data_IF_979267086152
#
_entry.id   IF_979267086152
#
_cell.length_a   1.000
_cell.length_b   1.000
_cell.length_c   1.000
_cell.angle_alpha   90.00
_cell.angle_beta   90.00
_cell.angle_gamma   90.00
#
_symmetry.space_group_name_H-M   'P 1'
#
loop_
_entity.id
_entity.type
_entity.pdbx_description
1 polymer ?
#
# COMPACT_ATOMS: atom_id res chain seq x y z
N UNK A 1 4.22 3.55 -8.01
CA UNK A 1 4.07 2.48 -8.96
C UNK A 1 3.59 0.96 -8.11
N UNK A 2 2.47 0.68 -8.00
CA UNK A 2 2.07 -0.10 -7.08
C UNK A 2 2.87 -1.70 -6.93
N UNK A 3 3.90 -1.60 -8.01
CA UNK A 3 4.45 -2.78 -7.95
C UNK A 3 4.99 -3.09 -9.24
N UNK A 4 6.61 -4.17 -8.94
CA UNK A 4 6.84 -4.15 -10.27
C UNK A 4 6.26 -5.29 -11.70
N UNK A 5 6.60 -4.74 -12.60
CA UNK A 5 6.43 -5.12 -13.97
C UNK A 5 4.56 -5.04 -14.10
N UNK A 6 4.24 -5.63 -14.96
CA UNK A 6 2.50 -5.57 -15.79
C UNK A 6 2.01 -5.99 -14.73
N UNK A 7 2.32 -7.45 -13.68
CA UNK A 7 1.25 -8.07 -12.90
C UNK A 7 1.37 -7.49 -11.79
N UNK A 8 2.60 -6.65 -11.29
CA UNK A 8 2.31 -6.32 -9.76
C UNK A 8 2.09 -7.11 -8.53
N UNK A 9 2.97 -8.40 -9.05
CA UNK A 9 2.18 -9.59 -7.79
C UNK A 9 2.09 -9.20 -6.75
N UNK A 10 3.47 -8.93 -6.52
CA UNK A 10 3.62 -8.83 -5.01
C UNK A 10 3.35 -6.97 -4.20
N UNK A 11 2.52 -6.20 -4.59
CA UNK A 11 2.07 -4.96 -5.00
C UNK A 11 0.87 -5.08 -3.85
N UNK A 12 0.30 -3.77 -3.57
CA UNK A 12 -0.67 -3.42 -2.19
C UNK A 12 -0.91 -2.37 -3.03
N UNK A 13 -2.19 -1.56 -2.37
CA UNK A 13 -3.39 -0.92 -2.88
C UNK A 13 -2.91 0.18 -1.75
N UNK A 14 -1.04 0.80 -1.60
CA UNK A 14 -1.42 1.28 -0.99
C UNK A 14 0.17 2.89 -1.46
N UNK A 15 -0.66 2.97 -2.75
CA UNK A 15 -0.21 4.28 -3.24
C UNK A 15 -0.12 5.38 -1.77
N UNK A 16 0.38 6.43 -1.87
CA UNK A 16 1.00 7.81 -1.21
C UNK A 16 1.15 6.80 0.32
N UNK A 17 1.06 5.81 0.95
CA UNK A 17 1.14 5.31 2.63
C UNK A 17 2.39 5.98 2.54
N UNK A 18 2.58 5.74 4.44
CA UNK A 18 3.37 6.14 5.37
C UNK A 18 4.26 5.17 5.72
N UNK A 19 5.01 4.96 6.29
CA UNK A 19 5.65 4.22 7.70
C UNK A 19 6.94 5.54 8.11
N UNK A 20 6.67 5.53 9.61
CA UNK A 20 6.93 6.22 10.48
C UNK A 20 7.43 5.76 11.92
N UNK A 21 9.08 6.34 11.99
CA UNK A 21 9.74 5.72 13.28
C UNK A 21 10.25 6.77 14.00
N UNK A 22 10.02 7.12 15.03
CA UNK A 22 10.67 7.97 16.01
C UNK A 22 11.85 7.27 16.78
N UNK A 23 13.06 7.72 17.26
CA UNK A 23 13.83 7.10 18.22
C UNK A 23 13.84 5.62 17.90
N UNK A 24 13.60 5.37 17.20
CA UNK A 24 13.66 3.47 17.30
C UNK A 24 12.38 2.93 17.52
N UNK A 25 11.43 3.54 17.44
CA UNK A 25 9.88 3.38 17.94
C UNK A 25 9.68 3.14 16.92
N UNK A 26 8.36 2.16 16.61
CA UNK A 26 7.44 2.75 15.15
C UNK A 26 6.20 3.32 15.65
N UNK A 27 5.89 4.22 14.99
CA UNK A 27 4.42 5.11 14.99
C UNK A 27 3.39 4.83 14.34
N UNK A 28 3.65 4.96 12.80
CA UNK A 28 2.84 4.25 11.38
C UNK A 28 3.17 3.18 10.94
N UNK A 29 2.48 2.10 11.04
CA UNK A 29 3.25 0.45 10.81
C UNK A 29 2.59 0.37 9.59
N UNK A 30 3.75 -0.09 8.67
CA UNK A 30 2.41 -1.16 7.80
C UNK A 30 2.08 -3.11 8.21
N UNK A 31 1.17 -3.07 7.71
CA UNK A 31 0.31 -4.36 8.38
C UNK A 31 1.15 -5.52 7.52
N UNK A 32 1.77 -5.31 6.69
CA UNK A 32 2.67 -6.31 5.37
C UNK A 32 1.53 -7.07 4.70
N UNK A 33 1.58 -8.32 4.06
CA UNK A 33 1.52 -9.29 3.70
C UNK A 33 0.19 -10.43 4.25
N UNK A 34 0.82 -10.47 5.54
CA UNK A 34 0.18 -12.00 6.51
C UNK A 34 0.78 -13.12 6.14
N UNK A 35 -0.24 -13.16 4.93
CA UNK A 35 -0.04 -15.12 4.25
C UNK A 35 -0.26 -14.73 2.88
N UNK A 36 0.84 -15.26 1.74
CA UNK A 36 0.66 -15.65 0.37
C UNK A 36 -0.32 -16.34 -0.39
N UNK A 37 -0.42 -17.98 0.12
CA UNK A 37 -1.07 -18.66 -0.63
C UNK A 37 -2.60 -18.96 0.08
N UNK A 38 -2.46 -18.88 1.45
CA UNK A 38 -3.60 -19.59 2.20
C UNK A 38 -4.38 -18.44 2.70
N UNK A 39 -4.62 -17.07 2.86
CA UNK A 39 -4.87 -15.78 3.49
C UNK A 39 -6.02 -15.83 3.40
N UNK A 40 -7.40 -15.94 2.04
CA UNK A 40 -8.37 -15.58 1.64
C UNK A 40 -8.63 -14.34 1.89
N UNK A 41 -9.51 -13.72 2.14
CA UNK A 41 -10.07 -12.36 2.42
C UNK A 41 -9.29 -11.79 3.63
N UNK A 42 -8.79 -12.20 4.33
CA UNK A 42 -7.73 -11.60 5.17
C UNK A 42 -6.30 -10.86 4.13
N UNK A 43 -6.36 -11.77 3.10
CA UNK A 43 -4.46 -11.80 2.51
C UNK A 43 -5.44 -10.40 1.76
N UNK A 44 -6.71 -10.52 1.02
CA UNK A 44 -7.20 -9.31 0.06
C UNK A 44 -7.14 -7.73 1.26
N UNK A 45 -7.28 -8.13 2.62
CA UNK A 45 -7.44 -6.72 3.31
C UNK A 45 -6.23 -6.35 3.67
N UNK A 46 -5.33 -7.33 3.77
CA UNK A 46 -3.60 -6.84 4.09
C UNK A 46 -3.41 -6.26 3.00
N UNK A 47 -3.89 -6.30 1.48
CA UNK A 47 -3.56 -5.93 0.45
C UNK A 47 -4.47 -4.33 -0.01
N UNK A 48 -5.18 -4.11 0.85
CA UNK A 48 -6.33 -2.92 0.67
C UNK A 48 -5.40 -1.61 1.15
N UNK A 49 -6.62 -0.36 0.38
CA UNK A 49 -6.09 0.59 0.82
C UNK A 49 -6.25 0.96 2.47
N UNK A 50 -7.56 0.39 2.80
CA UNK A 50 -7.93 0.69 4.41
C UNK A 50 -7.11 -0.01 5.54
N UNK A 51 -6.10 -0.71 4.59
CA UNK A 51 -5.17 -1.66 5.70
C UNK A 51 -3.71 -0.45 6.01
N UNK A 52 -3.54 0.42 5.21
CA UNK A 52 -2.57 1.38 4.92
C UNK A 52 -2.28 2.46 5.55
N UNK A 53 -1.38 3.16 5.76
CA UNK A 53 -1.49 4.59 6.43
C UNK A 53 -1.42 5.69 5.08
N UNK A 54 -3.07 5.73 4.54
CA UNK A 54 -2.88 7.02 3.34
C UNK A 54 -4.68 7.00 2.81
N UNK A 55 -5.01 7.86 2.27
CA UNK A 55 -6.17 8.04 2.02
C UNK A 55 -7.05 6.84 1.52
N UNK A 56 -8.15 6.88 2.18
CA UNK A 56 -9.01 5.97 1.29
C UNK A 56 -10.17 6.82 1.32
N UNK A 57 -11.44 6.68 0.18
CA UNK A 57 -12.76 7.30 -0.09
C UNK A 57 -13.81 6.61 0.65
N UNK A 58 -14.67 6.42 1.15
CA UNK A 58 -15.06 5.82 1.59
C UNK A 58 -14.67 4.21 1.51
N UNK A 59 -14.31 4.04 2.07
CA UNK A 59 -13.51 2.37 2.69
C UNK A 59 -12.98 1.89 1.46
N UNK A 60 -13.28 2.43 0.57
CA UNK A 60 -12.70 2.06 -1.02
C UNK A 60 -11.01 1.90 -1.40
N UNK A 61 -10.28 0.79 -2.45
CA UNK A 61 -9.36 0.58 -2.55
C UNK A 61 -8.86 1.25 -3.63
N UNK A 62 -8.01 1.59 -3.89
CA UNK A 62 -7.10 3.09 -4.97
C UNK A 62 -6.59 2.19 -6.21
N UNK A 63 -6.63 0.70 -5.72
CA UNK A 63 -6.04 -0.33 -6.67
C UNK A 63 -7.00 -1.70 -6.75
N UNK A 64 -7.75 -2.40 -7.49
CA UNK A 64 -8.27 -3.19 -7.51
C UNK A 64 -7.95 -4.40 -7.60
N UNK A 65 -7.92 -5.06 -6.70
CA UNK A 65 -7.64 -7.02 -6.65
C UNK A 65 -8.70 -7.75 -7.95
N UNK A 66 -7.55 -8.58 -8.84
CA UNK A 66 -8.45 -9.27 -9.59
C UNK A 66 -7.74 -10.89 -9.28
N UNK A 67 -6.84 -10.91 -8.32
CA UNK A 67 -6.32 -12.35 -8.04
C UNK A 67 -5.64 -12.23 -7.20
N UNK A 68 -4.92 -13.35 -7.05
CA UNK A 68 -3.55 -13.60 -6.04
C UNK A 68 -2.46 -13.03 -6.30
N UNK A 69 -2.54 -12.64 -7.64
CA UNK A 69 -1.31 -11.43 -8.34
C UNK A 69 -1.50 -11.21 -8.93
N UNK A 70 -2.42 -10.83 -9.02
CA UNK A 70 -3.36 -9.57 -10.37
C UNK A 70 -4.00 -8.60 -9.58
N UNK A 71 -3.66 -7.16 -10.76
CA UNK A 71 -4.74 -5.85 -10.52
C UNK A 71 -5.64 -6.01 -11.57
N UNK A 72 -6.65 -5.61 -11.49
CA UNK A 72 -7.60 -4.62 -12.89
C UNK A 72 -7.38 -3.46 -13.03
N UNK A 73 -7.57 -2.93 -12.01
CA UNK A 73 -6.95 -1.51 -11.68
C UNK A 73 -5.88 -0.85 -10.84
N UNK A 74 -4.89 0.09 -11.15
CA UNK A 74 -3.40 0.36 -10.51
C UNK A 74 -3.79 1.84 -9.98
N UNK A 75 -3.81 2.27 -9.46
CA UNK A 75 -3.65 3.65 -8.52
C UNK A 75 -1.73 4.22 -9.50
N UNK A 76 -1.88 5.18 -9.39
CA UNK A 76 -1.27 5.90 -10.36
C UNK A 76 -0.27 6.97 -9.55
N UNK A 77 0.63 7.01 -9.46
CA UNK A 77 1.46 8.45 -8.26
C UNK A 77 2.47 8.82 -8.94
N UNK A 78 2.93 9.91 -8.72
CA UNK A 78 3.47 10.77 -9.15
C UNK A 78 4.85 11.40 -8.24
N UNK A 79 6.37 11.47 -7.89
CA UNK A 79 6.18 12.46 -7.17
C UNK A 79 6.46 14.04 -8.08
N UNK A 80 5.40 14.90 -7.45
CA UNK A 80 5.44 16.26 -8.01
C UNK A 80 6.43 17.09 -7.42
N UNK A 81 6.73 17.17 -6.42
CA UNK A 81 7.46 17.98 -6.07
C UNK A 81 8.70 17.42 -4.65
N UNK A 82 10.05 17.53 -4.39
CA UNK A 82 10.82 17.01 -3.09
C UNK A 82 11.53 18.60 -2.93
N UNK A 83 11.31 19.21 -1.53
CA UNK A 83 12.20 20.20 -0.99
C UNK A 83 12.82 19.23 -0.11
N UNK A 84 14.07 19.57 0.29
CA UNK A 84 15.31 19.35 1.32
C UNK A 84 14.51 20.46 2.96
N UNK A 85 14.16 19.56 3.75
CA UNK A 85 13.51 20.36 4.93
C UNK A 85 15.32 20.69 6.13
N UNK A 86 14.63 21.17 6.60
CA UNK A 86 15.28 21.48 7.96
C UNK A 86 14.62 21.33 9.51
N UNK A 87 13.48 21.29 9.08
CA UNK A 87 12.30 21.30 9.98
C UNK A 87 11.96 19.84 10.28
N UNK A 88 12.52 19.20 10.92
CA UNK A 88 12.40 17.92 12.19
C UNK A 88 12.58 18.00 13.45
#
# INVERSE_FOLDING_TARGET
>A
PLGYLSIAAHGHADALSLTLCVDGEPVLVDPGTWLYGSGGVWRDWFRSTPAHNTLNIEGKSQSIIAGTFNWSHKAVAALVESEPGTHW
#
